data_IF_107580308381
#
_entry.id   IF_107580308381
#
_cell.length_a   1.000
_cell.length_b   1.000
_cell.length_c   1.000
_cell.angle_alpha   90.00
_cell.angle_beta   90.00
_cell.angle_gamma   90.00
#
_symmetry.space_group_name_H-M   'P 1'
#
loop_
_entity.id
_entity.type
_entity.pdbx_description
1 polymer ?
#
# COMPACT_ATOMS: atom_id res chain seq x y z
N UNK A 1 7.04 83.00 -8.91
CA UNK A 1 7.45 81.61 -10.20
C UNK A 1 7.71 80.88 -9.67
N UNK A 2 6.82 79.74 -9.96
CA UNK A 2 6.59 77.82 -10.04
C UNK A 2 6.80 77.57 -8.48
N UNK A 3 6.21 77.00 -7.71
CA UNK A 3 5.85 76.14 -6.70
C UNK A 3 6.12 74.42 -7.70
N UNK A 4 6.71 73.82 -7.69
CA UNK A 4 6.56 72.55 -8.38
C UNK A 4 6.64 71.74 -6.71
N UNK A 5 4.80 71.29 -6.58
CA UNK A 5 4.33 69.87 -5.98
C UNK A 5 4.84 68.47 -6.61
N UNK A 6 5.40 67.71 -6.45
CA UNK A 6 5.73 66.26 -6.89
C UNK A 6 4.82 65.71 -5.57
N UNK A 7 3.38 65.60 -6.69
CA UNK A 7 2.56 64.19 -6.60
C UNK A 7 3.13 62.67 -5.93
N UNK A 8 3.19 62.13 -5.54
CA UNK A 8 3.52 61.13 -5.14
C UNK A 8 3.22 59.98 -5.64
N UNK A 9 3.04 59.06 -6.79
CA UNK A 9 1.80 58.29 -7.04
C UNK A 9 1.73 56.99 -6.11
N UNK A 10 0.73 57.06 -5.07
CA UNK A 10 0.60 56.08 -4.32
C UNK A 10 0.36 54.74 -4.85
N UNK A 11 1.30 54.16 -5.13
CA UNK A 11 0.94 52.45 -5.84
C UNK A 11 0.07 52.04 -4.83
N UNK A 12 -1.23 51.80 -5.01
CA UNK A 12 -2.40 51.01 -4.57
C UNK A 12 -2.02 49.40 -4.41
N UNK A 13 -0.94 49.02 -4.06
CA UNK A 13 -0.93 47.15 -3.48
C UNK A 13 -2.52 46.68 -2.95
N UNK A 14 -3.07 46.07 -4.33
CA UNK A 14 -4.25 45.22 -4.58
C UNK A 14 -4.15 44.09 -3.53
N UNK A 15 -4.83 43.87 -2.96
CA UNK A 15 -4.57 42.48 -1.94
C UNK A 15 -4.93 41.62 -2.55
N UNK A 16 -3.68 40.53 -3.35
CA UNK A 16 -3.39 39.16 -3.68
C UNK A 16 -4.82 38.23 -3.25
N UNK A 17 -5.81 38.35 -4.52
CA UNK A 17 -6.38 37.43 -4.22
C UNK A 17 -5.98 35.78 -3.51
N UNK A 18 -6.28 35.40 -2.33
CA UNK A 18 -5.72 33.91 -2.18
C UNK A 18 -5.87 32.79 -2.74
N UNK A 19 -5.20 32.82 -3.86
CA UNK A 19 -5.76 31.30 -5.21
C UNK A 19 -5.65 30.68 -4.02
N UNK A 20 -6.38 29.41 -3.80
CA UNK A 20 -6.52 27.92 -3.47
C UNK A 20 -5.54 27.52 -4.45
N UNK A 21 -4.24 27.27 -4.15
CA UNK A 21 -3.20 26.79 -4.96
C UNK A 21 -3.58 24.76 -4.27
N UNK A 22 -3.95 24.45 -5.53
CA UNK A 22 -4.64 22.90 -5.78
C UNK A 22 -3.00 22.55 -6.25
N UNK A 23 -1.90 22.12 -5.32
CA UNK A 23 -1.07 21.26 -5.72
C UNK A 23 -1.19 20.21 -6.26
N UNK A 24 -1.43 19.85 -7.39
CA UNK A 24 -1.73 18.52 -8.07
C UNK A 24 -0.28 17.63 -7.72
N UNK A 25 0.70 18.52 -7.63
CA UNK A 25 2.37 17.95 -7.20
C UNK A 25 3.10 18.07 -5.83
N UNK A 26 2.00 18.18 -5.21
CA UNK A 26 2.30 18.38 -3.27
C UNK A 26 2.19 17.15 -2.75
N UNK A 27 1.61 16.44 -3.40
CA UNK A 27 1.10 14.80 -2.21
C UNK A 27 1.95 13.62 -3.37
N UNK A 28 2.31 12.70 -2.72
CA UNK A 28 3.47 11.98 -2.87
C UNK A 28 2.73 10.73 -2.86
N UNK A 29 2.82 9.40 -3.79
CA UNK A 29 2.09 8.62 -3.71
C UNK A 29 2.89 7.86 -2.05
N UNK A 30 1.76 6.96 -1.24
CA UNK A 30 2.54 6.39 0.05
C UNK A 30 2.63 7.55 0.73
N UNK A 31 1.95 8.80 1.04
CA UNK A 31 1.91 9.61 1.89
C UNK A 31 1.17 9.15 2.76
N UNK A 32 0.00 8.74 2.94
CA UNK A 32 -0.36 8.15 3.75
C UNK A 32 0.30 6.99 5.05
N UNK A 33 0.70 5.81 3.85
CA UNK A 33 1.40 5.19 4.69
C UNK A 33 2.83 5.14 5.66
N UNK A 34 3.21 6.63 4.89
CA UNK A 34 4.50 7.38 5.79
C UNK A 34 4.16 7.78 6.86
N UNK A 35 2.35 8.72 6.53
CA UNK A 35 2.05 9.43 7.75
C UNK A 35 2.06 8.76 9.14
N UNK A 36 2.31 9.45 10.18
CA UNK A 36 2.40 9.05 11.64
C UNK A 36 0.24 9.18 12.09
N UNK A 37 -0.44 9.25 11.38
CA UNK A 37 -1.81 9.50 11.72
C UNK A 37 -2.42 8.41 12.39
N UNK A 38 -3.52 8.53 12.51
CA UNK A 38 -4.53 7.31 12.93
C UNK A 38 -4.88 6.66 11.94
N UNK A 39 -5.32 7.32 10.24
CA UNK A 39 -5.57 6.55 8.72
C UNK A 39 -4.47 5.89 8.38
N UNK A 40 -2.92 6.56 8.69
CA UNK A 40 -1.90 5.13 8.02
C UNK A 40 -2.36 3.51 9.41
N UNK A 41 -2.46 3.80 10.37
CA UNK A 41 -2.37 3.10 11.39
C UNK A 41 -3.45 2.23 11.11
N UNK A 42 -5.15 2.41 10.75
CA UNK A 42 -5.76 1.36 10.12
C UNK A 42 -5.65 0.90 8.92
N UNK A 43 -4.77 1.86 7.86
CA UNK A 43 -4.85 0.80 6.48
C UNK A 43 -3.83 -0.14 7.10
N UNK A 44 -2.58 -0.04 7.50
CA UNK A 44 -1.87 -1.06 8.12
C UNK A 44 -2.16 -2.20 9.34
N UNK A 45 -2.94 -1.60 9.74
CA UNK A 45 -3.94 -3.05 10.56
C UNK A 45 -4.85 -3.95 9.61
N UNK A 46 -5.94 -3.46 8.69
CA UNK A 46 -6.55 -3.66 7.27
C UNK A 46 -5.25 -4.89 6.42
N UNK A 47 -4.41 -4.07 6.05
CA UNK A 47 -3.71 -4.89 5.44
C UNK A 47 -3.03 -5.84 6.24
N UNK A 48 -2.06 -5.76 7.29
CA UNK A 48 -2.00 -6.69 8.24
C UNK A 48 -3.29 -7.73 8.22
N UNK A 49 -4.22 -7.87 8.52
CA UNK A 49 -5.77 -8.78 8.88
C UNK A 49 -5.57 -9.43 7.59
N UNK A 50 -5.65 -8.33 6.63
CA UNK A 50 -5.69 -9.39 4.96
C UNK A 50 -4.29 -10.46 4.83
N UNK A 51 -3.31 -9.98 4.72
CA UNK A 51 -2.14 -10.92 4.57
C UNK A 51 -2.07 -12.17 5.41
N UNK A 52 -2.60 -12.03 6.62
CA UNK A 52 -2.30 -13.16 7.66
C UNK A 52 -3.47 -14.08 6.64
N UNK A 53 -4.78 -13.52 6.50
CA UNK A 53 -6.10 -14.61 5.91
C UNK A 53 -5.48 -15.17 4.87
N UNK A 54 -4.83 -14.49 4.10
CA UNK A 54 -4.37 -15.10 2.30
C UNK A 54 -3.26 -16.14 2.43
N UNK A 55 -2.29 -15.74 3.47
CA UNK A 55 -1.09 -16.97 4.00
C UNK A 55 -1.98 -18.14 4.64
N UNK A 56 -2.81 -17.67 5.25
CA UNK A 56 -3.30 -18.98 6.05
C UNK A 56 -4.17 -19.98 4.88
N UNK A 57 -4.74 -19.46 3.87
CA UNK A 57 -5.28 -19.97 3.16
C UNK A 57 -4.58 -20.47 2.07
N UNK A 58 -3.16 -19.52 1.54
CA UNK A 58 -2.02 -20.70 0.84
C UNK A 58 -1.31 -21.84 1.84
N UNK A 59 -1.11 -21.56 2.95
CA UNK A 59 -0.96 -22.59 3.65
C UNK A 59 -1.80 -23.88 4.41
N UNK A 60 -3.29 -23.51 3.95
CA UNK A 60 -4.04 -24.71 3.71
C UNK A 60 -3.76 -25.60 2.82
N UNK A 61 -3.68 -24.84 1.10
CA UNK A 61 -4.07 -25.71 0.07
C UNK A 61 -2.50 -26.05 0.19
N UNK A 62 -1.51 -25.63 0.31
CA UNK A 62 -0.02 -26.26 0.50
C UNK A 62 0.03 -27.81 1.23
N UNK A 63 -1.13 -27.75 2.56
CA UNK A 63 -0.94 -28.93 3.53
C UNK A 63 -1.67 -30.03 2.69
N UNK A 64 -2.86 -29.79 2.23
CA UNK A 64 -3.94 -30.35 1.11
C UNK A 64 -2.84 -31.83 0.43
N UNK A 65 -1.94 -30.23 -0.43
CA UNK A 65 -1.11 -31.17 -1.34
C UNK A 65 0.02 -31.76 -0.96
N UNK A 66 0.57 -31.70 0.10
CA UNK A 66 1.37 -32.52 0.73
C UNK A 66 1.01 -34.10 1.33
N UNK A 67 -0.35 -33.30 2.11
CA UNK A 67 -1.06 -35.06 2.39
C UNK A 67 -1.70 -36.13 1.33
N UNK A 68 -1.66 -35.44 0.14
CA UNK A 68 -2.18 -36.42 -1.12
C UNK A 68 -0.85 -37.05 -1.32
N UNK A 69 0.25 -36.12 -1.87
CA UNK A 69 1.10 -36.84 -2.19
C UNK A 69 2.39 -37.81 -1.04
N UNK A 70 1.69 -37.45 0.33
CA UNK A 70 2.02 -38.91 1.34
C UNK A 70 1.41 -39.96 0.91
N UNK A 71 -0.19 -39.47 0.56
CA UNK A 71 -0.93 -40.98 0.26
C UNK A 71 -0.50 -40.91 -0.55
N UNK A 72 -0.14 -40.50 -1.87
CA UNK A 72 0.09 -41.35 -3.57
C UNK A 72 2.04 -41.98 -3.13
N UNK A 73 2.40 -41.61 -2.98
CA UNK A 73 4.19 -42.25 -1.90
C UNK A 73 3.97 -43.24 -1.31
N UNK A 74 3.14 -43.44 -0.59
CA UNK A 74 2.94 -44.42 0.55
C UNK A 74 2.05 -46.11 -0.44
N UNK A 75 1.30 -45.55 -1.35
CA UNK A 75 0.55 -46.26 -2.37
C UNK A 75 1.91 -46.89 -2.60
N UNK A 76 3.11 -46.03 -3.36
CA UNK A 76 3.58 -46.23 -4.75
C UNK A 76 5.03 -47.23 -4.00
N UNK A 77 5.09 -47.22 -2.36
CA UNK A 77 5.84 -47.73 -2.03
C UNK A 77 5.55 -49.19 -1.67
N UNK A 78 4.04 -49.23 -1.56
CA UNK A 78 3.09 -50.59 -1.39
C UNK A 78 3.22 -51.68 -2.31
N UNK A 79 3.15 -50.72 -3.73
CA UNK A 79 3.35 -51.22 -5.29
C UNK A 79 4.30 -52.03 -5.43
N UNK A 80 5.44 -50.99 -5.19
CA UNK A 80 6.88 -51.83 -5.14
C UNK A 80 7.42 -52.69 -4.03
N UNK A 81 6.95 -52.44 -3.09
CA UNK A 81 7.11 -54.18 -2.54
C UNK A 81 6.18 -55.17 -2.60
N UNK A 82 5.43 -54.83 -3.15
CA UNK A 82 4.45 -56.05 -3.47
C UNK A 82 4.93 -56.90 -4.85
N UNK A 83 5.15 -55.80 -5.79
CA UNK A 83 6.24 -56.12 -6.95
C UNK A 83 7.33 -57.23 -6.77
N UNK A 84 7.94 -56.72 -5.81
CA UNK A 84 9.56 -57.26 -5.26
C UNK A 84 9.17 -58.53 -4.64
N UNK A 85 8.31 -58.79 -4.12
CA UNK A 85 7.89 -60.05 -3.34
C UNK A 85 7.82 -61.38 -4.17
N UNK A 86 6.92 -60.92 -5.78
CA UNK A 86 6.95 -61.73 -7.25
C UNK A 86 8.07 -62.03 -7.68
#
# INVERSE_FOLDING_TARGET
>A
MLRITASRLSIRRLPAATQRLYTTGGRSEGAVAESTGSFSEKEKAIENQWARLHDAEKIKVLREKLLKQEQETAQLKADIDALKKQ
#
